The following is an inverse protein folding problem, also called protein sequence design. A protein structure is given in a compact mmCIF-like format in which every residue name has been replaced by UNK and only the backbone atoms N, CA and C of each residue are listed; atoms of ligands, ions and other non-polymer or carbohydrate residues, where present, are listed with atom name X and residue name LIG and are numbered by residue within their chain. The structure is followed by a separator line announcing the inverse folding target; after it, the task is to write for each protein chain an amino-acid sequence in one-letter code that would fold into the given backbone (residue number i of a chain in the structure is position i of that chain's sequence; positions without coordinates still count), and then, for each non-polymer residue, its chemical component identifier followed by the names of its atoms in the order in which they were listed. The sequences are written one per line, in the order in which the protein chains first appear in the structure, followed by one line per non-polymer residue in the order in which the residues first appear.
data_IF_161555032119
#
_entry.id   IF_161555032119
#
_cell.length_a   1.000
_cell.length_b   1.000
_cell.length_c   1.000
_cell.angle_alpha   90.00
_cell.angle_beta   90.00
_cell.angle_gamma   90.00
#
_symmetry.space_group_name_H-M   'P 1'
#
loop_
_entity.id
_entity.type
_entity.pdbx_description
1 polymer ?
#
# COMPACT_ATOMS: atom_id res chain seq x y z
N UNK A 1 38.07 -5.47 -8.58
CA UNK A 1 37.63 -5.55 -6.92
C UNK A 1 36.17 -4.28 -6.92
N UNK A 2 35.21 -4.94 -6.32
CA UNK A 2 34.41 -3.50 -6.49
C UNK A 2 33.05 -4.06 -5.43
N UNK A 3 32.71 -3.03 -4.52
CA UNK A 3 31.08 -3.11 -3.86
C UNK A 3 29.89 -3.88 -4.73
N UNK A 4 29.28 -4.07 -4.48
CA UNK A 4 27.94 -4.16 -5.19
C UNK A 4 26.97 -4.43 -4.37
N UNK A 5 25.85 -3.87 -4.88
CA UNK A 5 24.16 -3.66 -3.83
C UNK A 5 22.85 -4.66 -4.65
N UNK A 6 22.41 -5.40 -3.99
CA UNK A 6 21.40 -6.48 -4.39
C UNK A 6 20.41 -5.89 -4.04
N UNK A 7 19.26 -5.31 -4.22
CA UNK A 7 18.25 -4.53 -4.23
C UNK A 7 16.90 -5.44 -4.94
N UNK A 8 15.60 -5.82 -3.65
CA UNK A 8 14.79 -6.19 -4.04
C UNK A 8 13.10 -6.17 -3.57
N UNK A 9 11.71 -6.15 -4.21
CA UNK A 9 10.97 -5.22 -3.98
C UNK A 9 10.06 -6.65 -4.00
N UNK A 10 9.04 -6.51 -3.75
CA UNK A 10 8.01 -7.62 -3.76
C UNK A 10 6.58 -7.38 -3.48
N UNK A 11 5.49 -7.73 -4.06
CA UNK A 11 4.19 -7.37 -3.55
C UNK A 11 3.11 -8.59 -3.22
N UNK A 12 3.03 -8.74 -1.78
CA UNK A 12 2.43 -9.98 -1.03
C UNK A 12 1.31 -9.89 -1.81
N UNK A 13 0.80 -11.38 -1.51
CA UNK A 13 -0.78 -11.40 -2.14
C UNK A 13 -1.49 -11.10 -1.53
N UNK A 14 -1.85 -10.53 -1.04
CA UNK A 14 -2.60 -9.66 0.20
C UNK A 14 -2.46 -7.61 -0.12
N UNK A 15 -1.45 -7.52 -1.12
CA UNK A 15 -1.42 -6.46 -1.61
C UNK A 15 -0.01 -5.55 -0.49
N UNK A 16 0.78 -5.82 0.28
CA UNK A 16 1.50 -5.22 1.03
C UNK A 16 2.84 -5.10 0.22
N UNK A 17 3.21 -4.01 0.31
CA UNK A 17 4.81 -4.03 -0.62
C UNK A 17 5.54 -4.24 0.26
N UNK A 18 6.83 -5.16 0.05
CA UNK A 18 8.10 -5.41 1.17
C UNK A 18 9.89 -5.15 0.39
N UNK A 19 10.50 -4.57 0.67
CA UNK A 19 11.43 -4.26 -0.21
C UNK A 19 12.86 -4.50 0.65
N UNK A 20 13.84 -4.65 -0.12
CA UNK A 20 15.45 -4.92 0.74
C UNK A 20 16.47 -5.02 0.12
N UNK A 21 17.51 -4.92 0.26
CA UNK A 21 18.66 -4.92 -0.31
C UNK A 21 20.37 -5.59 0.81
N UNK A 22 21.02 -5.83 0.14
CA UNK A 22 22.24 -6.04 0.93
C UNK A 22 23.12 -6.11 0.17
N UNK A 23 24.48 -5.67 0.19
CA UNK A 23 25.63 -5.36 -0.34
C UNK A 23 26.66 -6.70 -0.17
N UNK A 24 27.27 -6.72 -1.20
CA UNK A 24 28.68 -7.60 -1.33
C UNK A 24 29.64 -7.43 -2.38
N UNK A 25 31.02 -7.97 -1.68
CA UNK A 25 32.00 -7.06 -2.65
C UNK A 25 32.87 -8.73 -3.39
N UNK A 26 33.29 -7.95 -4.46
CA UNK A 26 34.40 -9.54 -5.26
C UNK A 26 35.31 -8.44 -4.93
N UNK A 27 36.84 -8.75 -4.49
CA UNK A 27 38.20 -8.64 -4.44
C UNK A 27 37.93 -8.35 -2.99
N UNK A 28 39.57 -7.61 -2.54
CA UNK A 28 39.67 -7.35 -0.71
C UNK A 28 38.68 -6.21 -0.31
N UNK A 29 38.51 -6.73 1.15
CA UNK A 29 37.60 -6.26 1.87
C UNK A 29 37.81 -4.73 2.18
N UNK A 30 37.23 -4.11 1.60
CA UNK A 30 36.86 -1.97 2.16
C UNK A 30 36.38 -2.41 3.38
N UNK A 31 36.61 -2.01 4.70
CA UNK A 31 35.55 -1.73 5.69
C UNK A 31 34.01 -1.28 5.34
N UNK A 32 33.09 -1.84 5.37
CA UNK A 32 31.95 -2.20 4.86
C UNK A 32 31.00 -1.49 6.31
N UNK A 33 31.04 -0.39 6.31
CA UNK A 33 30.12 0.44 7.64
C UNK A 33 29.14 -0.03 7.00
N UNK A 34 28.20 -1.16 6.74
CA UNK A 34 27.00 -1.43 6.54
C UNK A 34 26.02 -0.83 7.31
N UNK A 35 25.83 0.66 7.32
CA UNK A 35 24.22 0.90 7.06
C UNK A 35 23.34 0.34 6.63
N UNK A 36 22.65 -1.12 6.85
CA UNK A 36 21.32 -1.43 6.11
C UNK A 36 20.39 -0.09 6.14
N UNK A 37 20.23 0.76 5.78
CA UNK A 37 19.44 2.03 5.69
C UNK A 37 18.38 1.29 4.98
N UNK A 38 17.35 0.60 5.90
CA UNK A 38 16.06 -0.25 5.25
C UNK A 38 15.83 0.33 4.40
N UNK A 39 15.27 -0.17 3.20
CA UNK A 39 14.86 0.35 2.17
C UNK A 39 13.76 0.97 2.97
N UNK A 40 13.69 2.65 3.13
CA UNK A 40 12.27 3.46 2.70
C UNK A 40 11.26 2.90 1.44
N UNK A 41 10.95 1.89 2.21
CA UNK A 41 9.47 1.35 1.05
C UNK A 41 9.27 2.45 0.47
N UNK A 42 9.18 2.79 -0.44
CA UNK A 42 8.73 3.68 -1.31
C UNK A 42 7.07 3.50 -1.44
N UNK A 43 6.32 3.94 0.37
CA UNK A 43 5.33 4.13 0.41
C UNK A 43 5.55 5.49 0.32
N UNK A 44 3.64 5.72 -0.77
CA UNK A 44 3.18 6.59 -1.35
C UNK A 44 2.60 7.23 0.20
N UNK A 45 3.28 8.35 -0.24
CA UNK A 45 2.42 9.16 1.72
C UNK A 45 2.07 8.14 2.63
N UNK A 46 2.14 7.81 3.81
CA UNK A 46 1.09 7.48 4.81
C UNK A 46 -0.37 7.93 4.25
N UNK A 47 0.00 9.39 4.01
CA UNK A 47 -1.25 10.40 4.08
C UNK A 47 -1.98 9.83 2.65
N UNK A 48 -1.37 9.56 1.29
CA UNK A 48 -2.34 9.20 -0.11
C UNK A 48 -2.55 7.83 0.41
N UNK A 49 -2.06 6.81 1.12
CA UNK A 49 -2.73 5.55 1.08
C UNK A 49 -3.71 5.61 2.44
N UNK A 50 -3.64 6.24 3.59
CA UNK A 50 -5.22 6.88 4.61
C UNK A 50 -6.11 7.27 3.38
N UNK A 51 -5.61 8.19 2.58
CA UNK A 51 -6.82 9.20 1.63
C UNK A 51 -7.60 8.11 1.36
N UNK A 52 -7.13 6.87 0.04
CA UNK A 52 -7.47 6.74 -0.97
C UNK A 52 -8.25 5.56 -0.30
N UNK A 53 -7.99 4.41 1.01
CA UNK A 53 -9.02 4.08 1.94
C UNK A 53 -9.81 4.31 2.36
N UNK A 54 -10.06 5.48 2.90
CA UNK A 54 -11.03 6.54 3.42
C UNK A 54 -12.08 7.12 2.64
N UNK A 55 -11.46 7.45 1.35
CA UNK A 55 -12.10 8.11 0.29
C UNK A 55 -13.21 6.80 0.05
N UNK A 56 -12.79 5.90 -0.19
CA UNK A 56 -13.34 4.14 -0.78
C UNK A 56 -14.67 4.31 0.38
N UNK A 57 -14.62 3.92 1.17
CA UNK A 57 -15.57 3.94 2.18
C UNK A 57 -16.76 5.27 2.37
N UNK A 58 -16.15 6.22 2.00
CA UNK A 58 -16.88 7.28 2.05
C UNK A 58 -18.04 7.26 0.72
N UNK A 59 -17.34 7.21 -0.42
CA UNK A 59 -18.04 7.09 -1.49
C UNK A 59 -19.31 4.89 -1.31
N UNK A 60 -18.67 4.21 -0.80
CA UNK A 60 -19.51 3.49 -0.85
C UNK A 60 -20.41 3.62 0.00
N UNK A 61 -20.24 4.16 1.43
CA UNK A 61 -21.54 4.23 2.10
C UNK A 61 -22.57 5.02 1.84
N UNK A 62 -22.18 6.36 0.77
CA UNK A 62 -23.18 7.15 0.63
C UNK A 62 -24.21 6.83 -0.77
N UNK A 63 -23.41 5.26 -1.30
CA UNK A 63 -23.88 4.66 -2.31
C UNK A 63 -25.24 3.82 -1.58
N UNK A 64 -24.67 3.48 -0.72
CA UNK A 64 -25.49 2.11 0.25
C UNK A 64 -26.91 2.69 0.92
N UNK A 65 -26.60 4.27 1.49
CA UNK A 65 -27.53 4.47 1.60
C UNK A 65 -28.38 5.63 1.20
N UNK A 66 -28.16 6.09 0.01
CA UNK A 66 -28.78 6.19 -1.40
C UNK A 66 -29.49 4.92 -1.73
N UNK A 67 -29.24 4.28 -2.01
CA UNK A 67 -29.78 3.01 -2.53
C UNK A 67 -30.92 2.74 -1.25
N UNK A 68 -30.59 2.76 -0.38
CA UNK A 68 -31.29 2.07 0.93
C UNK A 68 -32.33 2.88 0.76
N UNK A 69 -32.41 4.31 0.83
CA UNK A 69 -33.71 5.60 1.11
C UNK A 69 -34.46 4.95 -0.35
N UNK A 70 -33.89 5.23 -1.23
CA UNK A 70 -34.86 4.71 -2.68
C UNK A 70 -35.68 3.28 -2.71
N UNK A 71 -34.98 2.60 -2.02
CA UNK A 71 -35.75 1.23 -2.11
C UNK A 71 -36.88 1.54 -1.05
N UNK A 72 -36.43 2.00 0.29
CA UNK A 72 -37.43 2.42 0.62
C UNK A 72 -38.49 2.60 0.82
N UNK A 73 -38.47 3.98 -0.55
CA UNK A 73 -39.35 4.98 -0.68
C UNK A 73 -40.41 4.03 -1.85
N UNK A 74 -39.52 3.38 -2.82
CA UNK A 74 -40.35 2.60 -3.68
C UNK A 74 -41.14 1.42 -3.05
N UNK A 75 -40.87 0.94 -1.76
CA UNK A 75 -41.27 -0.12 -0.95
C UNK A 75 -42.49 0.59 -0.29
N UNK A 76 -42.66 1.63 0.12
CA UNK A 76 -43.87 2.16 0.98
C UNK A 76 -44.91 2.77 -0.29
N UNK A 77 -44.60 2.73 -1.52
CA UNK A 77 -45.28 3.42 -2.71
C UNK A 77 -45.93 1.88 -3.00
N UNK A 78 -45.37 0.50 -2.96
CA UNK A 78 -46.00 -0.55 -3.55
C UNK A 78 -47.24 -1.06 -2.56
N UNK A 79 -46.87 -0.77 -1.66
CA UNK A 79 -48.08 -1.02 -0.18
C UNK A 79 -49.16 -0.54 0.16
N UNK A 80 -49.00 0.94 -0.22
CA UNK A 80 -50.20 2.09 -0.18
C UNK A 80 -50.99 2.21 -1.16
#
# INVERSE_FOLDING_TARGET
NGTYTVRWSMISADGHPSEGGYPFSIGEEVQTNVVVEGNASGSGSVFSDVMIVTLRYIVGGMILIGAGVKWLDMFVKRYR
#
